data_IF_283382714962
#
_entry.id   IF_283382714962
#
_cell.length_a   1.000
_cell.length_b   1.000
_cell.length_c   1.000
_cell.angle_alpha   90.00
_cell.angle_beta   90.00
_cell.angle_gamma   90.00
#
_symmetry.space_group_name_H-M   'P 1'
#
loop_
_entity.id
_entity.type
_entity.pdbx_description
1 polymer ?
#
# COMPACT_ATOMS: atom_id res chain seq x y z
N UNK A 1 22.73 48.83 -73.44
CA UNK A 1 22.71 47.70 -74.03
C UNK A 1 22.67 46.24 -72.86
N UNK A 2 21.59 45.55 -72.84
CA UNK A 2 21.72 44.22 -71.82
C UNK A 2 21.73 44.61 -70.36
N UNK A 3 20.85 44.07 -70.52
CA UNK A 3 20.65 43.46 -68.79
C UNK A 3 21.51 42.06 -68.79
N UNK A 4 21.64 42.36 -67.02
CA UNK A 4 21.50 40.87 -66.87
C UNK A 4 20.45 41.19 -64.87
N UNK A 5 19.76 40.56 -64.92
CA UNK A 5 18.93 39.77 -63.71
C UNK A 5 19.79 39.06 -63.06
N UNK A 6 20.01 39.20 -61.61
CA UNK A 6 20.40 38.83 -60.86
C UNK A 6 18.68 38.48 -59.23
N UNK A 7 18.91 37.02 -59.70
CA UNK A 7 17.71 35.96 -58.73
C UNK A 7 17.90 36.18 -57.61
N UNK A 8 17.83 36.84 -56.09
CA UNK A 8 18.22 36.37 -54.64
C UNK A 8 17.16 35.19 -54.45
N UNK A 9 17.56 34.29 -54.21
CA UNK A 9 16.59 33.00 -53.45
C UNK A 9 16.62 33.01 -52.11
N UNK A 10 15.73 33.58 -51.28
CA UNK A 10 15.77 33.31 -50.06
C UNK A 10 15.44 32.38 -49.62
N UNK A 11 16.43 31.91 -48.96
CA UNK A 11 15.87 30.44 -48.20
C UNK A 11 15.76 30.49 -46.89
N UNK A 12 14.17 30.29 -46.75
CA UNK A 12 13.35 29.80 -45.12
C UNK A 12 13.83 28.57 -45.14
N UNK A 13 14.29 28.66 -43.30
CA UNK A 13 14.80 27.75 -42.77
C UNK A 13 14.17 28.05 -41.84
N UNK A 14 13.21 27.44 -41.21
CA UNK A 14 12.58 27.82 -39.97
C UNK A 14 10.89 26.48 -39.89
N UNK A 15 10.91 26.05 -38.91
CA UNK A 15 9.74 24.92 -38.37
C UNK A 15 10.68 23.67 -38.38
N UNK A 16 11.32 22.94 -37.28
CA UNK A 16 11.62 21.97 -36.94
C UNK A 16 11.94 21.66 -35.58
N UNK A 17 11.99 22.75 -34.51
CA UNK A 17 12.05 22.15 -33.50
C UNK A 17 11.13 22.15 -32.35
N UNK A 18 10.02 22.25 -33.11
CA UNK A 18 8.89 22.45 -31.92
C UNK A 18 8.30 20.66 -32.14
N UNK A 19 7.87 20.08 -32.91
CA UNK A 19 7.73 18.75 -32.98
C UNK A 19 7.96 17.84 -31.86
N UNK A 20 9.52 18.01 -31.25
CA UNK A 20 10.14 17.35 -30.53
C UNK A 20 10.24 18.01 -28.94
N UNK A 21 10.24 18.82 -29.04
CA UNK A 21 9.59 18.90 -27.25
C UNK A 21 7.98 18.33 -26.69
N UNK A 22 7.36 18.67 -27.73
CA UNK A 22 5.27 17.61 -27.53
C UNK A 22 5.62 16.62 -27.08
N UNK A 23 5.91 15.97 -27.77
CA UNK A 23 6.09 14.17 -27.87
C UNK A 23 6.77 13.99 -26.78
N UNK A 24 7.83 14.41 -26.49
CA UNK A 24 8.73 13.70 -25.04
C UNK A 24 8.03 14.49 -23.76
N UNK A 25 7.20 15.37 -23.92
CA UNK A 25 6.49 15.92 -22.95
C UNK A 25 5.41 14.96 -22.71
N UNK A 26 4.79 14.47 -23.50
CA UNK A 26 3.56 13.18 -23.65
C UNK A 26 3.73 12.26 -23.02
N UNK A 27 5.38 11.72 -23.64
CA UNK A 27 5.34 10.31 -23.24
C UNK A 27 6.50 10.25 -21.53
N UNK A 28 6.75 11.71 -21.23
CA UNK A 28 7.01 11.46 -19.42
C UNK A 28 5.74 11.73 -18.91
N UNK A 29 4.52 12.73 -19.49
CA UNK A 29 3.51 12.71 -18.39
C UNK A 29 2.27 11.05 -18.62
N UNK A 30 2.77 10.38 -19.82
CA UNK A 30 2.39 9.38 -19.82
C UNK A 30 2.96 8.31 -18.90
N UNK A 31 4.24 8.04 -19.17
CA UNK A 31 4.82 7.45 -17.96
C UNK A 31 5.26 7.43 -16.74
N UNK A 32 4.37 8.76 -16.23
CA UNK A 32 4.65 9.30 -14.68
C UNK A 32 2.84 8.98 -14.13
N UNK A 33 1.96 9.07 -15.61
CA UNK A 33 0.52 8.28 -15.33
C UNK A 33 0.00 6.93 -14.97
N UNK A 34 1.07 6.16 -15.63
CA UNK A 34 1.00 4.82 -15.36
C UNK A 34 2.26 4.35 -14.19
N UNK A 35 3.18 4.80 -14.28
CA UNK A 35 3.85 5.05 -13.11
C UNK A 35 3.07 5.33 -11.75
N UNK A 36 2.49 6.16 -11.32
CA UNK A 36 1.35 6.17 -10.90
C UNK A 36 0.11 5.89 -10.47
N UNK A 37 -0.11 4.58 -11.35
CA UNK A 37 -0.91 4.02 -11.54
C UNK A 37 -0.35 2.69 -11.34
N UNK A 38 0.71 2.40 -10.97
CA UNK A 38 1.65 1.45 -10.48
C UNK A 38 1.33 1.20 -9.12
N UNK A 39 1.27 2.19 -7.93
CA UNK A 39 1.41 2.85 -6.55
C UNK A 39 0.86 3.48 -6.34
N UNK A 40 -0.46 2.87 -5.27
CA UNK A 40 -1.50 3.53 -4.72
C UNK A 40 -1.80 3.60 -3.68
N UNK A 41 -1.24 4.40 -2.38
CA UNK A 41 -1.36 4.74 -1.23
C UNK A 41 -3.12 4.13 -0.51
N UNK A 42 -3.05 3.36 0.08
CA UNK A 42 -4.35 3.09 0.77
C UNK A 42 -4.30 3.84 2.24
N UNK A 43 -5.59 4.52 3.02
CA UNK A 43 -5.42 5.15 4.05
C UNK A 43 -6.66 5.23 4.26
N UNK A 44 -6.81 4.37 5.25
CA UNK A 44 -8.89 4.32 6.28
C UNK A 44 -9.07 5.82 6.17
N UNK A 45 -10.39 6.14 6.13
CA UNK A 45 -11.24 7.13 7.41
C UNK A 45 -10.36 7.29 8.32
N UNK A 46 -10.71 8.54 9.02
CA UNK A 46 -10.54 8.54 10.79
C UNK A 46 -9.55 8.33 10.98
N UNK A 47 -8.05 7.36 10.38
CA UNK A 47 -6.64 6.98 10.96
C UNK A 47 -5.77 7.92 10.77
N UNK A 48 -4.91 8.22 11.71
CA UNK A 48 -3.51 9.03 11.29
C UNK A 48 -2.95 8.63 10.71
N UNK A 49 -2.36 9.33 9.36
CA UNK A 49 -1.27 8.94 8.81
C UNK A 49 0.02 9.42 9.41
N UNK A 50 1.19 8.35 9.29
CA UNK A 50 1.99 8.36 9.91
C UNK A 50 3.23 8.84 8.57
N UNK A 51 4.38 10.11 8.90
CA UNK A 51 5.10 10.35 8.06
C UNK A 51 6.13 9.65 7.44
N UNK A 52 6.64 8.20 8.55
CA UNK A 52 7.33 7.16 8.36
C UNK A 52 7.15 6.31 7.51
N UNK A 53 6.14 5.46 7.42
CA UNK A 53 5.30 4.72 6.97
C UNK A 53 3.19 4.69 5.94
N UNK A 54 3.55 4.08 4.86
CA UNK A 54 2.11 3.81 4.35
C UNK A 54 1.47 3.04 5.38
N UNK A 55 -0.56 3.06 5.62
CA UNK A 55 -0.72 1.96 6.26
C UNK A 55 -1.39 0.52 5.49
N UNK A 56 -1.25 0.80 4.22
CA UNK A 56 -0.77 -0.07 2.94
C UNK A 56 -0.97 0.74 1.57
N UNK A 57 0.10 -0.10 0.28
CA UNK A 57 -0.29 0.27 -0.82
C UNK A 57 -0.39 -0.71 -1.84
N UNK A 58 -1.17 -0.26 -2.53
CA UNK A 58 -1.88 -0.93 -3.49
C UNK A 58 -0.64 -1.25 -4.69
N UNK A 59 -0.30 -2.13 -5.34
CA UNK A 59 0.58 -2.44 -6.52
C UNK A 59 0.20 -3.30 -7.85
N UNK A 60 -0.97 -2.76 -8.59
CA UNK A 60 -1.51 -4.00 -9.68
C UNK A 60 -2.71 -4.49 -8.78
N UNK A 61 -2.20 -5.67 -9.14
CA UNK A 61 -3.61 -6.61 -8.43
C UNK A 61 -2.90 -7.12 -6.85
N UNK A 62 -1.90 -6.41 -6.53
CA UNK A 62 -1.61 -6.75 -4.80
C UNK A 62 -1.82 -5.22 -3.67
N UNK A 63 -1.88 -5.96 -2.45
CA UNK A 63 -2.40 -4.47 -1.72
C UNK A 63 -1.06 -5.70 -0.54
N UNK A 64 0.10 -4.61 -0.20
CA UNK A 64 0.75 -5.02 0.66
C UNK A 64 0.20 -3.73 2.33
N UNK A 65 0.33 -4.54 2.89
CA UNK A 65 0.00 -3.92 4.13
C UNK A 65 1.27 -3.81 5.53
N UNK A 66 1.42 -2.64 5.87
CA UNK A 66 2.41 -2.68 6.49
C UNK A 66 1.90 -3.12 8.08
N UNK A 67 3.14 -3.78 8.76
CA UNK A 67 2.62 -4.63 10.01
C UNK A 67 1.37 -3.80 11.23
N UNK A 68 0.44 -4.59 11.43
CA UNK A 68 -0.78 -4.19 11.81
C UNK A 68 -0.74 -4.71 13.51
N UNK A 69 -0.77 -3.77 14.60
CA UNK A 69 -0.80 -4.13 16.19
C UNK A 69 -1.87 -4.00 16.14
N UNK A 70 -2.48 -3.93 17.67
CA UNK A 70 -3.55 -4.05 18.83
C UNK A 70 -3.95 -2.58 18.81
N UNK A 71 -3.25 -1.74 17.78
CA UNK A 71 -3.04 -0.11 18.40
C UNK A 71 -4.62 0.40 18.28
N UNK A 72 -5.14 1.22 19.59
CA UNK A 72 -6.70 1.79 19.49
C UNK A 72 -6.47 2.71 17.93
N UNK A 73 -7.37 2.80 16.95
CA UNK A 73 -7.14 4.26 16.12
C UNK A 73 -7.13 5.45 16.26
N UNK A 74 -8.51 5.30 17.85
CA UNK A 74 -8.64 6.47 17.93
C UNK A 74 -7.82 7.20 19.52
N UNK A 75 -6.48 6.84 19.93
CA UNK A 75 -5.80 7.15 20.34
C UNK A 75 -4.58 8.00 19.14
N UNK A 76 -4.17 8.99 20.13
CA UNK A 76 -2.94 9.83 20.02
C UNK A 76 -1.82 10.36 21.18
N UNK A 77 -1.07 9.95 21.69
CA UNK A 77 -0.13 8.73 20.82
C UNK A 77 -0.93 7.69 20.24
N UNK A 78 -0.60 6.80 19.13
CA UNK A 78 -0.89 5.52 19.56
C UNK A 78 -0.84 4.69 20.69
N UNK A 79 -1.46 3.84 20.93
CA UNK A 79 -1.41 2.94 22.10
C UNK A 79 -1.90 1.32 21.47
N UNK A 80 -1.58 0.21 22.36
CA UNK A 80 -2.10 -0.63 22.12
C UNK A 80 -3.02 -1.17 23.15
N UNK A 81 -3.95 -1.86 23.12
CA UNK A 81 -5.48 -1.63 23.94
C UNK A 81 -5.00 -2.71 24.90
N UNK A 82 -5.90 -2.63 26.14
CA UNK A 82 -5.52 -3.16 27.39
C UNK A 82 -6.42 -4.90 27.27
N UNK A 83 -5.77 -5.65 27.69
CA UNK A 83 -6.69 -7.16 27.73
C UNK A 83 -5.80 -8.00 27.31
N UNK A 84 -4.37 -7.90 27.18
CA UNK A 84 -3.38 -9.06 26.74
C UNK A 84 -3.62 -9.36 24.81
N UNK A 85 -3.19 -10.39 25.18
CA UNK A 85 -2.95 -11.67 23.30
C UNK A 85 -4.42 -11.48 22.91
N UNK A 86 -5.20 -11.99 23.52
CA UNK A 86 -6.88 -11.70 23.01
C UNK A 86 -7.05 -10.81 22.23
N UNK A 87 -7.06 -9.30 23.49
CA UNK A 87 -7.75 -8.28 23.02
C UNK A 87 -6.81 -8.03 21.73
N UNK A 88 -5.72 -7.34 21.68
CA UNK A 88 -4.95 -7.18 21.31
C UNK A 88 -4.69 -8.04 19.42
N UNK A 89 -4.77 -9.23 19.65
CA UNK A 89 -5.00 -10.22 18.04
C UNK A 89 -6.52 -9.24 17.64
N UNK A 90 -7.67 -9.66 18.70
CA UNK A 90 -8.85 -8.99 17.98
C UNK A 90 -8.83 -7.46 17.30
N UNK A 91 -8.23 -6.78 18.10
CA UNK A 91 -8.22 -5.44 17.78
C UNK A 91 -7.05 -5.19 16.31
N UNK A 92 -6.01 -6.02 16.12
CA UNK A 92 -4.82 -6.45 15.22
C UNK A 92 -5.89 -6.91 13.66
N UNK A 93 -6.79 -7.57 14.24
CA UNK A 93 -7.57 -8.14 12.75
C UNK A 93 -8.92 -7.04 12.83
N UNK A 94 -9.27 -6.47 13.17
CA UNK A 94 -9.92 -4.97 13.29
C UNK A 94 -9.29 -3.77 11.87
N UNK A 95 -7.93 -3.87 12.49
CA UNK A 95 -7.41 -3.19 12.04
C UNK A 95 -7.12 -3.68 10.46
N UNK A 96 -6.74 -4.64 10.38
CA UNK A 96 -6.49 -5.33 9.12
C UNK A 96 -7.79 -5.24 8.56
N UNK A 97 -8.71 -5.23 8.72
CA UNK A 97 -10.23 -5.18 8.32
C UNK A 97 -10.33 -3.51 7.70
N UNK A 98 -10.26 -2.66 8.71
CA UNK A 98 -10.32 -0.94 7.89
C UNK A 98 -9.08 -1.04 7.04
N UNK A 99 -7.81 -1.28 7.31
CA UNK A 99 -7.23 -1.22 5.82
C UNK A 99 -7.45 -1.97 4.80
N UNK A 100 -8.00 -3.44 4.48
CA UNK A 100 -8.49 -3.80 3.56
C UNK A 100 -10.09 -3.24 2.95
N UNK A 101 -10.78 -2.98 3.80
CA UNK A 101 -12.13 -2.37 3.24
C UNK A 101 -12.10 -0.70 2.87
N UNK A 102 -11.02 0.38 2.98
CA UNK A 102 -10.34 1.61 2.43
C UNK A 102 -9.94 1.14 0.74
N UNK A 103 -9.61 -0.09 0.54
CA UNK A 103 -8.41 -0.76 -0.53
C UNK A 103 -9.99 -1.35 -1.34
N UNK A 104 -11.19 -1.10 -0.82
CA UNK A 104 -12.33 -2.19 -1.42
C UNK A 104 -12.17 -3.71 -1.14
N UNK A 105 -11.23 -4.53 -0.18
CA UNK A 105 -10.97 -5.63 -0.49
C UNK A 105 -11.50 -6.33 1.34
N UNK A 106 -11.62 -7.52 1.26
CA UNK A 106 -11.81 -8.40 2.77
C UNK A 106 -10.60 -8.99 3.44
N UNK A 107 -10.72 -9.32 4.27
CA UNK A 107 -10.20 -10.61 4.91
C UNK A 107 -9.86 -12.00 3.90
N UNK A 108 -10.84 -12.11 2.95
CA UNK A 108 -11.02 -13.67 2.17
C UNK A 108 -10.13 -12.82 0.96
N UNK A 109 -9.68 -12.04 0.91
CA UNK A 109 -8.52 -11.73 -0.46
C UNK A 109 -7.07 -11.83 -0.14
N UNK A 110 -7.05 -11.52 1.58
CA UNK A 110 -5.51 -12.25 2.06
C UNK A 110 -4.82 -13.43 2.03
N UNK A 111 -3.81 -13.26 1.20
CA UNK A 111 -2.78 -14.49 0.67
C UNK A 111 -2.02 -14.62 1.06
N UNK A 112 -1.25 -13.88 1.89
CA UNK A 112 -0.07 -13.97 3.28
C UNK A 112 -0.28 -13.00 4.37
N UNK A 113 -0.10 -13.62 5.56
CA UNK A 113 -0.08 -12.81 7.06
C UNK A 113 0.61 -13.51 7.85
N UNK A 114 2.13 -13.35 8.11
CA UNK A 114 2.82 -13.44 8.51
C UNK A 114 2.43 -13.08 10.43
N UNK A 115 2.80 -13.10 11.29
CA UNK A 115 3.08 -13.08 12.66
C UNK A 115 4.11 -13.39 13.24
N UNK A 116 3.70 -12.22 13.92
CA UNK A 116 5.43 -11.66 14.85
C UNK A 116 4.44 -11.76 16.26
N UNK A 117 5.08 -12.39 17.33
CA UNK A 117 4.93 -12.72 18.58
C UNK A 117 6.06 -12.11 19.56
N UNK A 118 5.62 -11.21 20.79
CA UNK A 118 6.84 -10.76 21.97
C UNK A 118 7.40 -12.00 22.26
N UNK A 119 6.10 -13.43 22.58
CA UNK A 119 6.56 -13.82 23.19
C UNK A 119 5.55 -15.02 22.59
N UNK A 120 6.64 -16.57 22.09
CA UNK A 120 5.88 -17.57 21.84
C UNK A 120 5.15 -18.60 22.41
N UNK A 121 5.22 -18.27 24.21
CA UNK A 121 4.09 -18.69 24.54
C UNK A 121 2.58 -18.14 24.36
N UNK A 122 2.39 -16.96 23.79
CA UNK A 122 1.12 -16.63 23.35
C UNK A 122 0.94 -17.18 22.20
N UNK A 123 1.24 -17.65 21.16
CA UNK A 123 0.89 -18.74 20.24
C UNK A 123 -0.24 -19.23 20.77
N UNK A 124 -0.44 -19.94 21.22
CA UNK A 124 -2.53 -20.90 21.52
C UNK A 124 -3.11 -19.73 21.56
N UNK A 125 -2.81 -18.46 22.41
CA UNK A 125 -4.20 -17.99 22.41
C UNK A 125 -4.27 -16.70 21.23
N UNK A 126 -3.91 -16.62 20.76
CA UNK A 126 -3.29 -15.05 19.33
C UNK A 126 -4.31 -16.52 18.44
N UNK A 127 -3.96 -17.71 18.12
CA UNK A 127 -4.21 -18.46 17.05
C UNK A 127 -6.26 -18.83 17.47
N UNK A 128 -6.25 -18.76 18.63
CA UNK A 128 -7.55 -18.69 18.90
C UNK A 128 -8.76 -18.33 18.48
N UNK A 129 -7.92 -16.94 18.71
CA UNK A 129 -8.88 -15.54 18.49
C UNK A 129 -8.65 -15.34 16.84
N UNK A 130 -7.44 -15.24 16.27
CA UNK A 130 -7.32 -15.54 14.89
C UNK A 130 -8.62 -16.38 13.61
N UNK A 131 -8.27 -17.47 14.24
CA UNK A 131 -9.10 -18.60 13.85
C UNK A 131 -10.87 -17.96 13.71
N UNK A 132 -11.87 -17.33 14.55
CA UNK A 132 -12.59 -17.08 14.69
C UNK A 132 -12.88 -15.61 13.10
N UNK A 133 -11.75 -15.47 12.72
CA UNK A 133 -12.03 -14.53 11.36
C UNK A 133 -12.02 -15.38 10.06
N UNK A 134 -10.83 -16.52 9.95
CA UNK A 134 -11.23 -17.62 8.78
C UNK A 134 -11.90 -19.08 9.70
N UNK A 135 -13.13 -19.03 9.16
CA UNK A 135 -14.18 -20.19 9.40
C UNK A 135 -13.66 -21.38 8.16
N UNK A 136 -13.10 -20.98 6.99
CA UNK A 136 -12.03 -21.53 6.24
C UNK A 136 -11.73 -21.00 5.63
N UNK A 137 -10.50 -21.45 4.73
CA UNK A 137 -9.50 -21.08 3.55
C UNK A 137 -8.49 -19.89 4.02
N UNK A 138 -8.09 -20.04 5.19
CA UNK A 138 -7.28 -18.87 5.88
C UNK A 138 -5.95 -18.93 5.12
N UNK A 139 -5.38 -17.64 5.35
CA UNK A 139 -4.25 -17.09 4.22
C UNK A 139 -3.05 -17.79 4.70
N UNK A 140 -1.88 -18.05 3.80
CA UNK A 140 -0.91 -18.54 4.05
C UNK A 140 0.11 -18.00 5.15
N UNK A 141 0.95 -18.49 6.10
CA UNK A 141 1.50 -17.43 6.47
C UNK A 141 2.67 -18.38 7.73
N UNK A 142 3.57 -17.65 8.21
CA UNK A 142 4.56 -18.11 9.56
C UNK A 142 4.02 -17.37 10.43
N UNK A 143 4.59 -18.21 11.77
CA UNK A 143 4.50 -17.23 13.38
C UNK A 143 5.81 -17.79 13.17
N UNK A 144 6.40 -16.14 14.28
CA UNK A 144 7.56 -16.61 14.87
C UNK A 144 7.47 -15.15 16.13
N UNK A 145 8.71 -15.89 17.21
CA UNK A 145 8.91 -14.92 18.30
C UNK A 145 9.90 -14.07 18.13
N UNK A 146 10.21 -12.63 18.38
CA UNK A 146 10.62 -11.80 18.14
C UNK A 146 11.78 -11.30 19.75
N UNK A 147 12.37 -10.32 20.01
CA UNK A 147 13.09 -9.58 21.00
C UNK A 147 11.47 -8.76 21.70
N UNK A 148 10.77 -8.36 21.32
CA UNK A 148 10.07 -7.15 21.63
C UNK A 148 9.19 -6.76 20.14
N UNK A 149 8.06 -6.07 20.04
CA UNK A 149 7.31 -5.57 18.93
C UNK A 149 7.04 -3.82 19.48
N UNK A 150 6.48 -2.99 18.38
CA UNK A 150 6.54 -1.63 18.41
C UNK A 150 5.29 -1.09 19.27
N UNK A 151 5.27 -0.32 20.46
CA UNK A 151 4.60 0.28 21.42
C UNK A 151 4.58 -0.96 22.27
N UNK A 152 5.18 -1.75 22.42
CA UNK A 152 5.33 -2.88 23.59
C UNK A 152 4.05 -3.96 22.94
N UNK A 153 3.42 -4.05 21.71
CA UNK A 153 2.78 -4.91 21.52
C UNK A 153 3.30 -6.47 21.67
N UNK A 154 2.22 -7.52 21.52
CA UNK A 154 2.07 -8.53 21.94
C UNK A 154 2.21 -9.11 20.48
N UNK A 155 1.58 -8.89 19.59
CA UNK A 155 1.46 -9.12 18.26
C UNK A 155 1.41 -8.42 17.07
N UNK A 156 2.22 -8.61 16.27
CA UNK A 156 1.76 -8.16 15.07
C UNK A 156 1.88 -8.95 13.68
N UNK A 157 0.71 -8.43 12.73
CA UNK A 157 0.13 -9.31 11.34
C UNK A 157 0.83 -7.98 10.19
N UNK A 158 1.72 -8.35 9.04
CA UNK A 158 2.36 -8.09 8.07
C UNK A 158 1.63 -8.84 6.89
N UNK A 159 0.44 -8.61 6.79
CA UNK A 159 -0.51 -8.98 5.18
C UNK A 159 -0.52 -8.55 3.88
N UNK A 160 -0.48 -9.49 2.99
CA UNK A 160 -0.65 -9.36 1.93
C UNK A 160 -1.67 -9.94 1.36
N UNK A 161 -2.55 -8.88 -0.01
CA UNK A 161 -3.92 -9.24 -0.36
C UNK A 161 -4.00 -9.01 -1.61
N UNK A 162 -5.01 -9.80 -2.76
CA UNK A 162 -5.53 -9.10 -3.89
C UNK A 162 -6.38 -8.63 -3.74
N UNK A 163 -6.29 -7.33 -4.49
CA UNK A 163 -6.95 -6.28 -4.61
C UNK A 163 -7.83 -6.87 -5.84
N UNK A 164 -9.21 -6.11 -5.65
CA UNK A 164 -10.75 -6.27 -6.33
C UNK A 164 -10.01 -5.65 -8.08
N UNK A 165 -10.85 -6.48 -8.70
CA UNK A 165 -10.89 -6.01 -10.18
C UNK A 165 -11.11 -4.57 -10.12
N UNK A 166 -10.57 -3.66 -10.87
CA UNK A 166 -11.38 -2.62 -11.52
C UNK A 166 -12.54 -2.97 -12.16
N UNK A 167 -13.76 -2.67 -11.34
CA UNK A 167 -14.93 -2.81 -12.51
C UNK A 167 -15.15 -1.86 -14.12
#
# INVERSE_FOLDING_TARGET
MRLHSGFTALLTLGFLATGCTIEQRTDRESTRAEESSRRQIIQPDGVASLPIFSLAIRSGDLIFLSGQLGADPGESPPRVVDGGIEAETRQTMENIEAVLDAAGATLQDLLKCPVFLADIEDYAAMNAVYAEYFPSDPPARAALAGSGLALGALVELDCIAVAPSAG
#
